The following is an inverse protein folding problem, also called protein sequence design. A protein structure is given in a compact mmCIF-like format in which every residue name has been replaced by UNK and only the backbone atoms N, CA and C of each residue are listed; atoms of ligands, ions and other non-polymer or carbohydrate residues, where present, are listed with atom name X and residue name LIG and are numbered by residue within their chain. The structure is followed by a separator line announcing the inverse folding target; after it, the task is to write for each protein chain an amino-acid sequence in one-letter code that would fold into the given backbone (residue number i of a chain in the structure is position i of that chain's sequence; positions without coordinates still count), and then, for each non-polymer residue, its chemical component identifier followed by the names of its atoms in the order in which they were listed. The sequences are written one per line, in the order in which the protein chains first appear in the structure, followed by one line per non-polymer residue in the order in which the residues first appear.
data_IF_021254171287
#
_entry.id   IF_021254171287
#
_cell.length_a   1.000
_cell.length_b   1.000
_cell.length_c   1.000
_cell.angle_alpha   90.00
_cell.angle_beta   90.00
_cell.angle_gamma   90.00
#
_symmetry.space_group_name_H-M   'P 1'
#
loop_
_entity.id
_entity.type
_entity.pdbx_description
1 polymer ?
#
# COMPACT_ATOMS: atom_id res chain seq x y z
N UNK A 1 5.46 29.22 -4.19
CA UNK A 1 5.74 28.05 -4.14
C UNK A 1 6.58 27.09 -4.70
N UNK A 2 7.10 26.34 -3.86
CA UNK A 2 8.42 25.38 -4.49
C UNK A 2 8.07 24.49 -5.56
N UNK A 3 8.68 24.27 -6.95
CA UNK A 3 8.02 23.32 -7.64
C UNK A 3 7.77 22.21 -7.43
N UNK A 4 6.32 21.85 -7.54
CA UNK A 4 6.33 20.10 -7.00
C UNK A 4 4.66 20.14 -5.85
N UNK A 5 4.80 21.40 -5.02
CA UNK A 5 4.06 21.29 -4.11
C UNK A 5 2.85 21.20 -3.89
N UNK A 6 2.33 21.52 -5.41
CA UNK A 6 0.89 20.86 -5.80
C UNK A 6 0.60 19.14 -5.40
N UNK A 7 2.00 18.77 -5.93
CA UNK A 7 1.67 17.07 -5.91
C UNK A 7 1.31 16.39 -4.72
N UNK A 8 1.58 17.67 -3.53
CA UNK A 8 1.58 16.99 -2.43
C UNK A 8 0.03 17.38 -1.31
N UNK A 9 -0.41 17.83 -2.47
CA UNK A 9 -2.20 18.12 -2.28
C UNK A 9 -2.95 16.95 -2.43
N UNK A 10 -4.04 16.19 -1.93
CA UNK A 10 -4.83 15.47 -2.67
C UNK A 10 -6.03 16.49 -3.49
N UNK A 11 -6.82 16.00 -4.77
CA UNK A 11 -7.17 17.25 -5.52
C UNK A 11 -8.18 17.06 -4.94
N UNK A 12 -9.55 18.38 -4.96
CA UNK A 12 -10.57 17.86 -4.53
C UNK A 12 -11.64 17.39 -5.63
N UNK A 13 -12.57 16.63 -5.76
CA UNK A 13 -13.23 16.38 -6.81
C UNK A 13 -13.12 16.33 -8.47
N UNK A 14 -13.30 18.16 -8.18
CA UNK A 14 -13.81 19.11 -9.24
C UNK A 14 -12.24 19.43 -9.65
N UNK A 15 -11.09 19.17 -9.29
CA UNK A 15 -10.03 19.42 -9.49
C UNK A 15 -9.30 18.22 -10.44
N UNK A 16 -10.10 17.13 -9.59
CA UNK A 16 -9.15 15.83 -10.48
C UNK A 16 -9.21 15.50 -11.56
N UNK A 17 -8.43 14.85 -12.42
CA UNK A 17 -8.71 14.26 -13.51
C UNK A 17 -10.15 13.18 -13.89
N UNK A 18 -10.32 13.32 -15.12
CA UNK A 18 -11.63 12.91 -15.08
C UNK A 18 -11.34 11.77 -14.93
N UNK A 19 -10.40 10.58 -15.63
CA UNK A 19 -10.09 9.56 -15.39
C UNK A 19 -11.22 8.27 -16.97
N UNK A 20 -11.62 7.25 -16.92
CA UNK A 20 -12.08 6.60 -17.52
C UNK A 20 -13.11 5.39 -17.26
N UNK A 21 -13.90 4.66 -17.85
CA UNK A 21 -14.67 3.54 -17.51
C UNK A 21 -14.07 2.39 -17.77
N UNK A 22 -13.00 2.32 -18.93
CA UNK A 22 -12.45 1.22 -19.07
C UNK A 22 -10.99 0.69 -18.31
N UNK A 23 -11.01 -0.68 -17.56
CA UNK A 23 -10.35 -1.11 -16.45
C UNK A 23 -8.54 -1.09 -17.29
N UNK A 24 -8.03 -1.28 -16.69
CA UNK A 24 -6.76 -1.61 -16.87
C UNK A 24 -6.44 -3.28 -17.05
N UNK A 25 -6.25 -3.27 -18.56
CA UNK A 25 -6.25 -5.02 -18.83
C UNK A 25 -4.75 -5.46 -18.07
N UNK A 26 -4.83 -6.43 -17.37
CA UNK A 26 -3.47 -7.21 -16.38
C UNK A 26 -3.95 -8.84 -16.94
N UNK A 27 -2.42 -9.12 -17.11
CA UNK A 27 -2.35 -10.78 -16.98
C UNK A 27 -2.45 -11.44 -15.54
N UNK A 28 -3.85 -12.36 -15.84
CA UNK A 28 -4.29 -12.83 -14.81
C UNK A 28 -3.26 -14.14 -14.31
N UNK A 29 -1.96 -13.43 -13.63
CA UNK A 29 -0.73 -14.60 -13.36
C UNK A 29 0.10 -13.64 -12.84
N UNK A 30 0.49 -14.13 -11.35
CA UNK A 30 1.43 -13.30 -10.43
C UNK A 30 2.79 -14.20 -11.28
N UNK A 31 3.42 -13.51 -11.62
CA UNK A 31 5.23 -13.53 -11.88
C UNK A 31 6.01 -14.67 -11.12
N UNK A 32 5.82 -14.32 -9.68
CA UNK A 32 6.67 -14.83 -9.11
C UNK A 32 5.73 -16.12 -8.44
N UNK A 33 4.66 -16.14 -7.98
CA UNK A 33 3.70 -17.12 -7.18
C UNK A 33 3.15 -17.80 -7.89
N UNK A 34 2.99 -17.55 -9.30
CA UNK A 34 1.94 -18.59 -10.05
C UNK A 34 0.59 -18.43 -9.94
N UNK A 35 -0.07 -17.51 -9.32
CA UNK A 35 -1.58 -17.28 -8.84
C UNK A 35 -2.24 -16.68 -9.11
N UNK A 36 -3.46 -16.62 -9.78
CA UNK A 36 -4.35 -15.39 -10.01
C UNK A 36 -4.13 -14.09 -8.90
N UNK A 37 -3.87 -12.75 -9.84
CA UNK A 37 -3.88 -11.47 -9.49
C UNK A 37 -5.38 -11.00 -9.39
N UNK A 38 -6.40 -11.20 -10.64
CA UNK A 38 -7.33 -11.14 -10.19
C UNK A 38 -8.54 -11.79 -9.46
N UNK A 39 -9.78 -11.02 -8.63
CA UNK A 39 -10.64 -11.98 -8.51
C UNK A 39 -11.60 -12.45 -8.77
N UNK A 40 -12.55 -13.65 -8.93
CA UNK A 40 -12.71 -13.82 -7.34
C UNK A 40 -11.68 -14.67 -6.82
N UNK A 41 -10.89 -14.49 -5.64
CA UNK A 41 -10.51 -15.32 -4.84
C UNK A 41 -10.94 -16.24 -4.71
N UNK A 42 -9.93 -17.24 -3.93
CA UNK A 42 -10.62 -18.79 -2.78
C UNK A 42 -11.15 -18.23 -1.82
N UNK A 43 -12.51 -18.88 -1.43
CA UNK A 43 -12.81 -19.17 -0.27
C UNK A 43 -12.17 -18.97 1.14
N UNK A 44 -12.15 -17.97 2.13
CA UNK A 44 -11.34 -17.86 3.41
C UNK A 44 -10.08 -17.32 2.98
N UNK A 45 -9.73 -16.44 1.75
CA UNK A 45 -8.99 -15.93 1.84
C UNK A 45 -9.42 -14.33 1.63
N UNK A 46 -8.39 -13.31 2.98
CA UNK A 46 -8.56 -11.97 3.47
C UNK A 46 -7.81 -11.30 2.34
N UNK A 47 -8.27 -9.96 2.57
CA UNK A 47 -7.29 -9.02 1.73
C UNK A 47 -7.29 -7.82 2.48
N UNK A 48 -6.17 -6.91 1.97
CA UNK A 48 -5.76 -6.05 2.71
C UNK A 48 -4.65 -5.18 1.83
N UNK A 49 -4.86 -3.69 1.35
CA UNK A 49 -4.56 -2.78 0.62
C UNK A 49 -3.54 -2.25 1.32
N UNK A 50 -1.76 -1.79 1.12
CA UNK A 50 -0.98 -0.85 1.47
C UNK A 50 -0.08 -0.08 0.96
N UNK A 51 -0.07 1.26 1.06
CA UNK A 51 0.87 2.23 0.18
C UNK A 51 1.98 2.43 1.45
N UNK A 52 3.43 1.77 0.69
CA UNK A 52 4.60 2.54 1.45
C UNK A 52 5.35 3.25 0.22
N UNK A 53 4.60 4.18 -0.36
CA UNK A 53 5.88 4.54 -1.27
C UNK A 53 5.54 4.01 -2.68
N UNK A 54 6.51 3.92 -2.88
CA UNK A 54 6.80 3.37 -4.75
C UNK A 54 6.36 1.59 -4.38
N UNK A 55 5.27 1.03 -5.12
CA UNK A 55 4.75 -0.24 -4.88
C UNK A 55 5.52 -1.12 -4.84
N UNK A 56 6.55 -0.91 -5.79
CA UNK A 56 7.64 -2.17 -6.58
C UNK A 56 8.69 -2.90 -5.64
N UNK A 57 9.12 -1.76 -4.50
CA UNK A 57 9.53 -2.33 -3.15
C UNK A 57 8.79 -3.25 -2.48
N UNK A 58 7.35 -2.27 -2.26
CA UNK A 58 6.59 -3.23 -1.30
C UNK A 58 5.85 -4.05 -1.60
N UNK A 59 5.79 -4.14 -2.86
CA UNK A 59 5.25 -5.46 -3.26
C UNK A 59 5.95 -6.60 -3.13
N UNK A 60 7.36 -6.65 -3.37
CA UNK A 60 8.27 -7.40 -3.00
C UNK A 60 8.25 -8.05 -1.58
N UNK A 61 8.01 -7.18 -1.15
CA UNK A 61 8.21 -7.26 0.54
C UNK A 61 7.04 -8.56 0.93
N UNK A 62 5.88 -7.75 0.08
CA UNK A 62 4.82 -9.14 0.34
C UNK A 62 4.65 -10.17 0.45
N UNK A 63 5.28 -10.18 -1.26
CA UNK A 63 4.88 -11.87 -2.28
C UNK A 63 6.24 -12.32 -1.20
N UNK A 64 7.21 -11.93 -0.67
CA UNK A 64 8.30 -12.96 -0.06
C UNK A 64 7.44 -13.26 1.07
N UNK A 65 6.65 -13.02 1.72
CA UNK A 65 6.15 -12.89 2.95
C UNK A 65 5.06 -14.91 2.97
N UNK A 66 5.56 -15.74 3.96
CA UNK A 66 4.97 -16.67 3.60
C UNK A 66 3.40 -16.75 4.58
N UNK A 67 2.43 -17.30 3.44
CA UNK A 67 1.36 -17.13 3.89
C UNK A 67 0.31 -16.05 3.07
N UNK A 68 0.98 -15.41 2.16
CA UNK A 68 0.55 -14.31 1.52
C UNK A 68 0.31 -15.20 0.10
N UNK A 69 -0.92 -15.27 -0.30
CA UNK A 69 -1.64 -15.70 -1.45
C UNK A 69 -1.47 -15.35 -3.17
N UNK A 70 -1.57 -13.91 -2.87
CA UNK A 70 -1.01 -13.19 -3.92
C UNK A 70 -0.98 -12.03 -3.72
N UNK A 71 -0.70 -10.76 -4.88
CA UNK A 71 -0.10 -9.69 -4.62
C UNK A 71 -0.67 -9.56 -6.05
N UNK A 72 -0.98 -8.01 -5.95
CA UNK A 72 -1.56 -6.93 -7.15
C UNK A 72 -1.14 -5.63 -6.98
N UNK A 73 -0.32 -4.69 -7.59
CA UNK A 73 -0.08 -3.23 -7.68
C UNK A 73 -1.08 -2.35 -8.09
N UNK A 74 -1.54 -1.70 -7.65
CA UNK A 74 -2.42 -0.66 -8.28
C UNK A 74 -2.95 1.30 -7.51
N UNK A 75 -3.81 1.22 -7.38
CA UNK A 75 -3.66 2.97 -7.33
C UNK A 75 -5.27 3.08 -6.21
N UNK A 76 -5.65 3.26 -4.89
CA UNK A 76 -6.70 3.52 -4.15
C UNK A 76 -6.35 4.81 -3.83
N UNK A 77 -7.69 5.26 -2.92
CA UNK A 77 -8.01 5.88 -2.16
C UNK A 77 -8.02 7.33 -2.53
N UNK A 78 -7.60 7.87 -3.78
CA UNK A 78 -7.81 8.53 -4.41
C UNK A 78 -9.48 9.02 -5.23
N UNK A 79 -9.79 10.22 -6.07
CA UNK A 79 -11.04 10.11 -6.72
C UNK A 79 -11.13 10.16 -8.43
N UNK A 80 -10.06 9.60 -9.02
CA UNK A 80 -10.10 9.75 -10.64
C UNK A 80 -10.13 8.21 -10.93
N UNK A 81 -11.66 7.79 -11.72
CA UNK A 81 -11.70 6.00 -11.58
C UNK A 81 -10.67 6.27 -12.93
N UNK A 82 -10.48 4.68 -12.77
CA UNK A 82 -9.52 3.96 -13.22
C UNK A 82 -8.23 5.00 -13.94
N UNK A 83 -7.51 5.18 -13.01
CA UNK A 83 -6.19 5.99 -13.37
C UNK A 83 -5.57 5.17 -14.15
N UNK A 84 -4.25 5.53 -15.01
CA UNK A 84 -3.06 5.22 -15.22
C UNK A 84 -1.81 6.00 -14.52
N UNK A 85 -0.65 5.03 -14.58
CA UNK A 85 0.46 5.38 -14.04
C UNK A 85 0.89 6.83 -14.11
N UNK A 86 0.89 7.74 -15.81
CA UNK A 86 1.37 8.67 -15.63
C UNK A 86 0.23 10.17 -15.34
N UNK A 87 -0.78 9.32 -15.31
CA UNK A 87 -1.83 10.48 -14.50
C UNK A 87 -1.45 10.20 -12.80
N UNK A 88 -1.57 9.22 -12.60
CA UNK A 88 -1.13 9.24 -10.54
C UNK A 88 0.01 10.16 -10.35
N UNK A 89 1.32 9.70 -11.51
CA UNK A 89 2.38 10.61 -10.97
C UNK A 89 1.98 12.28 -11.66
N UNK A 90 0.82 12.91 -12.26
CA UNK A 90 0.89 14.21 -12.02
C UNK A 90 0.20 14.87 -11.33
N UNK A 91 -0.02 14.20 -9.95
CA UNK A 91 -0.60 14.34 -8.49
C UNK A 91 -2.38 14.49 -8.53
N UNK A 92 -2.79 14.39 -10.05
CA UNK A 92 -3.61 15.17 -9.87
C UNK A 92 -5.34 14.16 -9.95
N UNK A 93 -4.96 12.58 -9.56
CA UNK A 93 -5.46 11.93 -9.10
C UNK A 93 -6.32 11.53 -7.56
N UNK A 94 -5.39 12.14 -6.63
CA UNK A 94 -5.59 11.88 -5.60
C UNK A 94 -5.00 10.50 -4.64
N UNK A 95 -4.78 9.38 -5.75
CA UNK A 95 -4.30 7.90 -5.58
C UNK A 95 -3.17 7.85 -5.07
N UNK A 96 -3.11 7.05 -4.22
CA UNK A 96 -1.38 6.18 -3.91
C UNK A 96 -1.43 4.86 -4.09
N UNK A 97 -0.19 4.87 -4.31
CA UNK A 97 0.73 3.18 -4.99
C UNK A 97 0.59 2.81 -3.88
N UNK A 98 -0.53 1.20 -4.05
CA UNK A 98 -0.95 0.02 -3.10
C UNK A 98 -0.69 -1.21 -3.88
N UNK A 99 -0.39 -1.96 -2.84
CA UNK A 99 -0.37 -3.02 -2.75
C UNK A 99 -1.73 -3.99 -2.32
N UNK A 100 -2.53 -4.64 -3.03
CA UNK A 100 -3.09 -5.49 -2.67
C UNK A 100 -2.53 -6.78 -2.53
N UNK A 101 -3.05 -7.78 -0.87
CA UNK A 101 -2.08 -8.20 -0.77
C UNK A 101 -3.49 -9.25 -0.26
N UNK A 102 -3.31 -10.59 -1.15
CA UNK A 102 -4.15 -11.50 -0.30
C UNK A 102 -3.72 -12.81 0.20
N UNK A 103 -4.26 -13.18 1.55
CA UNK A 103 -3.67 -13.85 2.35
C UNK A 103 -4.64 -14.99 2.78
N UNK A 104 -3.80 -15.94 3.13
CA UNK A 104 -4.86 -16.74 4.09
C UNK A 104 -4.63 -16.91 5.67
N UNK A 105 -5.75 -16.57 6.31
CA UNK A 105 -5.25 -15.76 8.00
C UNK A 105 -5.25 -17.31 8.60
N UNK A 106 -5.09 -18.59 8.01
CA UNK A 106 -4.74 -19.49 8.91
C UNK A 106 -2.88 -19.61 8.65
N UNK A 107 -2.34 -19.27 7.83
CA UNK A 107 -1.13 -19.34 7.05
C UNK A 107 -0.15 -17.99 7.64
N UNK A 108 -0.97 -16.90 7.97
CA UNK A 108 0.29 -15.60 8.32
C UNK A 108 -1.40 -14.90 8.67
N UNK A 109 -0.36 -14.19 9.92
CA UNK A 109 -2.15 -13.37 10.67
C UNK A 109 -2.18 -11.64 9.43
N UNK A 110 -3.09 -10.86 9.98
CA UNK A 110 -2.77 -9.89 9.89
C UNK A 110 -1.79 -8.37 10.60
N UNK A 111 -1.59 -9.10 11.85
CA UNK A 111 -0.57 -8.34 12.37
C UNK A 111 1.15 -8.31 11.76
N UNK A 112 1.03 -10.26 11.58
CA UNK A 112 2.48 -10.36 10.76
C UNK A 112 2.69 -9.44 9.47
N UNK A 113 1.59 -8.89 8.76
CA UNK A 113 1.56 -8.62 7.57
C UNK A 113 1.63 -6.77 7.77
N UNK A 114 1.13 -6.63 9.09
CA UNK A 114 1.71 -4.86 9.40
C UNK A 114 2.57 -5.06 9.77
N UNK A 115 3.13 -5.99 10.91
CA UNK A 115 4.73 -5.66 10.79
C UNK A 115 5.98 -5.62 9.50
N UNK A 116 5.55 -6.00 8.49
CA UNK A 116 5.96 -6.21 7.29
C UNK A 116 5.57 -4.69 7.21
N UNK A 117 4.49 -3.86 6.66
CA UNK A 117 4.34 -2.43 6.27
C UNK A 117 5.06 -1.52 7.66
N UNK A 118 5.09 -1.47 8.72
CA UNK A 118 5.55 -0.34 10.39
C UNK A 118 6.82 -0.65 9.59
N UNK A 119 7.61 -2.06 9.68
CA UNK A 119 8.98 -2.10 9.67
C UNK A 119 9.87 -1.88 8.34
N UNK A 120 8.78 -1.53 6.90
CA UNK A 120 9.50 -1.75 5.89
C UNK A 120 9.73 -0.76 5.26
N UNK A 121 8.81 0.45 5.65
CA UNK A 121 8.93 2.03 5.11
C UNK A 121 8.67 2.93 6.55
N UNK A 122 9.16 4.31 6.58
CA UNK A 122 8.76 5.49 7.82
C UNK A 122 7.32 6.10 7.48
N UNK A 123 6.54 5.77 8.15
CA UNK A 123 4.82 6.36 7.95
C UNK A 123 4.44 7.69 8.74
N UNK A 124 5.82 8.28 9.15
CA UNK A 124 5.79 9.88 9.31
C UNK A 124 6.43 10.54 8.50
N UNK A 125 6.00 10.57 7.28
CA UNK A 125 6.80 11.58 6.09
C UNK A 125 5.63 12.23 5.42
N UNK A 126 4.09 11.66 5.56
CA UNK A 126 3.32 12.93 4.80
C UNK A 126 3.19 12.41 3.41
N UNK A 127 3.31 13.04 2.77
CA UNK A 127 2.83 13.26 1.38
C UNK A 127 4.32 12.30 0.33
N UNK A 128 5.25 11.57 1.25
CA UNK A 128 6.49 11.46 0.59
C UNK A 128 6.80 10.13 0.94
N UNK A 129 7.92 9.35 0.49
CA UNK A 129 8.42 8.45 1.01
C UNK A 129 9.85 8.42 0.85
N UNK A 130 11.15 8.44 1.70
CA UNK A 130 12.36 8.69 1.18
C UNK A 130 12.48 9.98 0.18
N UNK A 131 12.83 9.48 -1.27
CA UNK A 131 13.38 10.49 -1.97
C UNK A 131 11.84 10.67 -3.26
N UNK A 132 11.25 9.71 -2.69
CA UNK A 132 9.97 9.99 -3.74
C UNK A 132 8.61 11.10 -3.32
N UNK A 133 8.49 12.12 -3.54
CA UNK A 133 7.32 13.24 -3.50
C UNK A 133 6.15 13.26 -4.28
N UNK A 134 4.93 12.74 -3.05
CA UNK A 134 3.58 13.13 -3.82
C UNK A 134 2.57 11.97 -3.24
N UNK A 135 1.12 12.82 -3.31
CA UNK A 135 0.50 12.14 -2.79
C UNK A 135 0.45 10.77 -3.44
N UNK A 136 0.50 10.00 -4.14
CA UNK A 136 0.49 8.67 -4.37
C UNK A 136 1.69 7.94 -3.37
N UNK A 137 2.95 8.21 -3.16
CA UNK A 137 3.55 7.84 -2.12
C UNK A 137 3.49 8.20 -0.56
N UNK A 138 2.34 8.46 -0.40
CA UNK A 138 1.70 8.63 1.24
C UNK A 138 1.87 6.81 2.14
N UNK A 139 2.12 6.79 3.13
CA UNK A 139 1.57 5.94 4.12
C UNK A 139 -0.12 5.08 3.89
N UNK A 140 -0.34 4.43 3.40
CA UNK A 140 -1.76 4.09 3.71
C UNK A 140 -2.18 2.75 4.07
N UNK A 141 -3.27 2.14 4.54
CA UNK A 141 -4.03 0.76 5.07
C UNK A 141 -5.14 1.17 4.65
N UNK A 142 -5.26 0.72 3.77
CA UNK A 142 -7.24 0.49 3.34
C UNK A 142 -7.62 -1.17 4.05
N UNK A 143 -8.50 -1.19 4.77
CA UNK A 143 -9.19 -2.48 5.46
C UNK A 143 -10.17 -2.87 4.97
N UNK A 144 -10.53 -3.95 4.79
CA UNK A 144 -12.10 -4.66 4.22
C UNK A 144 -13.04 -4.52 4.94
N UNK A 145 -12.74 -4.56 5.90
CA UNK A 145 -14.19 -4.60 6.98
C UNK A 145 -13.65 -3.93 8.71
N UNK A 146 -14.32 -3.52 9.92
CA UNK A 146 -14.12 -3.40 10.89
C UNK A 146 -13.33 -4.19 12.02
N UNK A 147 -13.24 -5.39 11.70
CA UNK A 147 -12.22 -6.05 12.36
C UNK A 147 -10.74 -6.00 11.82
N UNK A 148 -10.80 -5.61 10.84
CA UNK A 148 -9.33 -5.98 10.23
C UNK A 148 -9.16 -3.89 11.06
N UNK A 149 -9.88 -2.91 10.89
CA UNK A 149 -9.92 -1.64 11.06
C UNK A 149 -9.53 -1.60 12.77
N UNK A 150 -10.00 -2.27 13.44
CA UNK A 150 -9.63 -2.55 15.12
C UNK A 150 -8.18 -3.19 15.09
N UNK A 151 -7.96 -3.77 14.54
CA UNK A 151 -6.32 -4.64 15.04
C UNK A 151 -4.82 -3.66 14.10
N UNK A 152 -5.58 -2.95 13.03
CA UNK A 152 -4.90 -2.22 12.17
C UNK A 152 -4.26 -0.90 13.54
N UNK A 153 -5.57 -0.06 13.96
CA UNK A 153 -5.77 0.99 14.99
C UNK A 153 -4.92 0.36 16.07
N UNK A 154 -4.87 -0.63 16.62
CA UNK A 154 -4.61 -1.15 17.70
C UNK A 154 -2.72 -1.03 17.47
N UNK A 155 -2.68 -1.99 16.45
CA UNK A 155 -0.89 -2.09 15.91
C UNK A 155 -0.35 -0.75 15.42
N UNK A 156 -1.40 0.55 14.83
CA UNK A 156 -0.58 1.90 14.93
C UNK A 156 -0.23 2.28 16.15
N UNK A 157 -1.09 2.45 17.38
CA UNK A 157 -0.77 2.95 18.73
C UNK A 157 0.38 2.36 18.82
N UNK A 158 0.44 0.78 19.27
CA UNK A 158 1.65 0.64 19.35
C UNK A 158 3.22 1.06 18.83
N UNK A 159 2.71 0.55 17.85
CA UNK A 159 3.98 1.08 16.33
C UNK A 159 4.72 2.68 17.32
N UNK A 160 3.46 3.49 17.02
CA UNK A 160 3.68 5.11 17.59
C UNK A 160 4.38 4.89 18.95
N UNK A 161 4.09 4.61 19.49
CA UNK A 161 4.27 4.17 20.97
C UNK A 161 6.19 4.36 21.13
N UNK A 162 6.47 3.27 20.32
CA UNK A 162 8.09 2.43 19.74
C UNK A 162 8.48 3.70 19.12
N UNK A 163 8.28 4.15 18.21
CA UNK A 163 8.62 5.29 17.32
C UNK A 163 8.81 6.48 17.97
N UNK A 164 7.85 7.19 19.24
CA UNK A 164 7.85 8.04 19.79
C UNK A 164 9.30 8.37 21.12
N UNK A 165 9.46 6.71 21.16
CA UNK A 165 10.55 6.63 22.56
C UNK A 165 11.60 6.43 21.55
N UNK A 166 11.50 6.86 20.41
CA UNK A 166 12.69 6.72 19.49
C UNK A 166 13.50 8.36 19.06
N UNK A 167 12.31 8.81 19.12
CA UNK A 167 12.48 10.49 18.58
C UNK A 167 11.75 10.59 17.35
N UNK A 168 11.15 9.82 16.85
CA UNK A 168 10.15 9.51 15.57
C UNK A 168 8.98 10.90 15.35
N UNK A 169 8.71 11.68 14.64
CA UNK A 169 7.18 11.98 14.46
C UNK A 169 6.08 11.20 14.25
N UNK A 170 4.96 11.88 14.21
CA UNK A 170 3.45 11.39 14.60
C UNK A 170 3.53 10.53 13.05
N UNK A 171 2.57 9.57 13.39
CA UNK A 171 1.76 8.18 12.21
C UNK A 171 1.40 9.36 11.47
N UNK A 172 1.39 9.45 10.16
CA UNK A 172 0.55 10.22 8.74
C UNK A 172 -0.04 9.27 8.28
N UNK A 173 0.19 7.86 8.46
CA UNK A 173 -0.49 7.12 8.09
C UNK A 173 -1.98 6.60 7.72
N UNK A 174 -2.64 7.06 6.34
CA UNK A 174 -4.14 6.87 5.90
C UNK A 174 -4.64 5.69 6.15
N UNK A 175 -5.75 5.63 7.25
CA UNK A 175 -6.12 4.73 7.68
C UNK A 175 -7.75 4.46 6.83
N UNK A 176 -8.09 3.57 6.21
CA UNK A 176 -9.93 3.58 6.12
C UNK A 176 -10.41 2.18 5.88
N UNK A 177 -11.43 1.98 6.28
CA UNK A 177 -12.82 1.37 6.18
C UNK A 177 -14.01 1.47 5.82
N UNK A 178 -14.50 0.70 4.48
CA UNK A 178 -14.35 -0.35 3.79
C UNK A 178 -13.47 0.16 3.41
N UNK A 179 -12.53 -0.56 2.75
CA UNK A 179 -11.50 0.03 1.42
C UNK A 179 -12.25 0.55 0.56
N UNK A 180 -11.06 1.91 -0.29
CA UNK A 180 -11.79 2.13 -1.71
C UNK A 180 -11.68 1.82 -2.85
N UNK A 181 -12.10 1.72 -4.01
CA UNK A 181 -11.74 0.63 -4.74
C UNK A 181 -10.23 0.57 -5.33
N UNK A 182 -9.47 -0.36 -5.78
CA UNK A 182 -8.29 -0.38 -5.87
C UNK A 182 -8.51 -0.73 -7.86
N UNK A 183 -7.96 0.23 -8.56
CA UNK A 183 -7.44 -0.10 -10.13
C UNK A 183 -6.30 -0.34 -10.07
N UNK A 184 -6.52 -1.69 -10.66
CA UNK A 184 -4.86 -2.30 -11.04
C UNK A 184 -3.84 -1.55 -11.61
N UNK A 185 -2.78 -1.33 -11.74
CA UNK A 185 -1.97 -0.57 -12.25
C UNK A 185 -1.20 -1.88 -13.46
N UNK A 186 -0.46 -1.01 -14.56
CA UNK A 186 -0.25 -1.16 -15.86
C UNK A 186 0.39 -2.90 -15.74
N UNK A 187 0.21 -3.97 -16.79
CA UNK A 187 1.33 -5.12 -16.26
C UNK A 187 2.31 -5.09 -16.30
N UNK A 188 3.03 -4.02 -16.66
CA UNK A 188 4.50 -3.87 -16.49
C UNK A 188 4.97 -3.59 -14.84
N UNK A 189 4.12 -3.27 -14.36
CA UNK A 189 4.16 -2.82 -12.93
C UNK A 189 4.07 -3.92 -12.21
N UNK A 190 2.97 -4.96 -12.57
CA UNK A 190 2.73 -5.78 -11.82
C UNK A 190 3.93 -7.33 -11.31
N UNK A 191 4.77 -7.05 -10.11
CA UNK A 191 5.80 -7.91 -9.90
C UNK A 191 6.97 -7.15 -10.71
N UNK A 192 7.24 -5.93 -10.56
CA UNK A 192 8.35 -5.28 -11.67
C UNK A 192 9.56 -5.48 -11.12
N UNK A 193 9.94 -5.90 -9.80
CA UNK A 193 11.11 -6.12 -9.08
C UNK A 193 11.72 -7.88 -9.47
N UNK A 194 10.70 -8.38 -9.63
CA UNK A 194 10.67 -10.06 -10.26
C UNK A 194 11.46 -10.45 -11.76
N UNK A 195 10.40 -8.94 -13.08
CA UNK A 195 10.78 -9.02 -14.06
C UNK A 195 12.18 -8.50 -13.98
N UNK A 196 12.77 -7.11 -13.25
CA UNK A 196 13.47 -6.27 -13.61
C UNK A 196 14.16 -6.11 -12.49
N UNK A 197 15.27 -7.41 -11.90
CA UNK A 197 16.02 -7.66 -10.83
C UNK A 197 17.05 -6.38 -10.29
N UNK A 198 17.48 -5.67 -11.46
CA UNK A 198 17.97 -3.63 -10.95
C UNK A 198 16.95 -3.11 -10.77
N UNK A 199 15.89 -3.52 -10.72
CA UNK A 199 15.41 -1.94 -10.69
C UNK A 199 15.01 -1.25 -9.48
N UNK A 200 14.77 0.25 -8.98
CA UNK A 200 14.73 0.75 -8.45
C UNK A 200 13.76 0.15 -6.67
N UNK A 201 14.46 0.41 -5.95
CA UNK A 201 14.10 0.34 -4.57
C UNK A 201 14.74 1.28 -3.53
N UNK A 202 13.57 2.24 -3.68
CA UNK A 202 13.68 3.48 -2.32
C UNK A 202 13.07 2.98 -1.06
N UNK A 203 12.59 1.55 -0.94
CA UNK A 203 11.96 1.40 0.49
C UNK A 203 12.97 1.37 1.61
N UNK A 204 13.18 1.86 2.67
CA UNK A 204 14.07 1.94 4.15
C UNK A 204 13.46 2.29 5.02
N UNK A 205 12.82 1.16 6.22
CA UNK A 205 12.08 1.60 7.45
C UNK A 205 13.02 2.58 8.36
N UNK A 206 12.53 2.86 9.12
CA UNK A 206 13.01 3.49 10.49
C UNK A 206 13.77 2.75 11.12
N UNK A 207 13.69 1.36 11.37
CA UNK A 207 15.07 0.89 11.86
C UNK A 207 14.50 0.30 13.35
N UNK A 208 13.13 1.00 13.52
CA UNK A 208 12.03 0.30 14.60
C UNK A 208 11.37 -0.55 14.79
N UNK A 209 11.37 -1.79 15.63
CA UNK A 209 10.58 -2.83 15.64
C UNK A 209 9.47 -2.86 16.22
N UNK A 210 8.63 -3.19 15.06
CA UNK A 210 6.95 -3.21 15.43
C UNK A 210 6.50 -3.79 16.70
N UNK A 211 6.32 -3.24 17.98
CA UNK A 211 6.18 -4.51 18.95
C UNK A 211 4.62 -5.44 18.62
N UNK A 212 5.03 -6.76 18.55
CA UNK A 212 4.09 -8.26 18.67
C UNK A 212 3.18 -7.65 19.69
N UNK A 213 2.10 -7.46 19.14
CA UNK A 213 0.78 -7.41 20.15
C UNK A 213 0.72 -8.92 21.03
N UNK A 214 0.64 -8.17 22.27
CA UNK A 214 0.49 -9.26 23.37
C UNK A 214 -0.82 -9.61 23.11
N UNK A 215 -0.85 -10.77 22.53
CA UNK A 215 -2.24 -11.32 22.48
C UNK A 215 -2.57 -11.67 24.32
N UNK A 216 -3.02 -10.64 25.16
CA UNK A 216 -3.52 -11.06 26.42
C UNK A 216 -4.55 -12.34 26.57
N UNK A 217 -3.86 -12.93 27.30
CA UNK A 217 -4.63 -14.30 28.08
C UNK A 217 -5.61 -14.06 28.42
#
# INVERSE_FOLDING_TARGET
MGIGAYKQRIPEPDQALPGRTTSMAVINRHHVLGRPILPPYPAGLQQVQFGMGCFWGAERKFWSTPGVHTTAVGYAGGVTPNPNYREVCSGETGHAEVVRVVFDPAAVTLEALLRVFWEGHDPTQGMRQGNDMGTQYRSAIYCADASQLAVVLASRDAFQAALSARGFGTITTEIRSPEPPFFFAEDDHQQYLSKHPGGYCGLGGTGVSCPTAVTGA
#
